data_IF_116818902996
#
_entry.id   IF_116818902996
#
_cell.length_a   1.000
_cell.length_b   1.000
_cell.length_c   1.000
_cell.angle_alpha   90.00
_cell.angle_beta   90.00
_cell.angle_gamma   90.00
#
_symmetry.space_group_name_H-M   'P 1'
#
loop_
_entity.id
_entity.type
_entity.pdbx_description
1 polymer ?
#
# COMPACT_ATOMS: atom_id res chain seq x y z
N UNK A 1 -12.91 -13.71 5.42
CA UNK A 1 -11.97 -13.34 4.34
C UNK A 1 -10.78 -13.44 4.33
N UNK A 2 -10.56 -14.05 3.14
CA UNK A 2 -8.77 -14.97 3.14
C UNK A 2 -7.91 -13.71 3.57
N UNK A 3 -7.02 -13.64 3.94
CA UNK A 3 -5.56 -12.61 3.92
C UNK A 3 -5.23 -12.38 2.51
N UNK A 4 -4.87 -13.42 1.84
CA UNK A 4 -4.52 -13.26 0.22
C UNK A 4 -5.68 -12.07 -0.49
N UNK A 5 -6.94 -12.88 0.15
CA UNK A 5 -8.46 -11.92 -1.00
C UNK A 5 -8.22 -10.50 -0.14
N UNK A 6 -7.20 -10.00 0.98
CA UNK A 6 -7.31 -8.44 1.57
C UNK A 6 -5.84 -7.86 0.74
N UNK A 7 -4.82 -8.64 0.07
CA UNK A 7 -3.73 -8.21 0.12
C UNK A 7 -3.88 -8.10 -1.32
N UNK A 8 -4.24 -8.96 -2.44
CA UNK A 8 -4.84 -8.62 -3.94
C UNK A 8 -5.77 -6.96 -3.92
N UNK A 9 -6.19 -6.94 -3.69
CA UNK A 9 -7.42 -6.10 -3.05
C UNK A 9 -6.91 -4.51 -2.80
N UNK A 10 -5.39 -4.28 -1.79
CA UNK A 10 -5.06 -3.54 -1.44
C UNK A 10 -3.55 -3.25 -2.66
N UNK A 11 -2.81 -4.26 -3.44
CA UNK A 11 -2.44 -3.97 -4.41
C UNK A 11 -2.85 -3.29 -5.65
N UNK A 12 -4.00 -4.07 -6.17
CA UNK A 12 -4.76 -3.74 -7.28
C UNK A 12 -4.85 -1.93 -7.00
N UNK A 13 -5.75 -1.55 -5.56
CA UNK A 13 -6.10 -0.06 -5.85
C UNK A 13 -4.59 0.15 -5.94
N UNK A 14 -3.76 0.12 -5.26
CA UNK A 14 -2.40 0.87 -5.16
C UNK A 14 -1.76 0.86 -6.81
N UNK A 15 -1.95 -0.37 -7.47
CA UNK A 15 -1.44 0.01 -8.32
C UNK A 15 -2.87 0.56 -9.87
N UNK A 16 -3.77 0.52 -9.63
CA UNK A 16 -5.07 1.42 -10.09
C UNK A 16 -5.22 2.59 -10.03
N UNK A 17 -4.55 2.93 -8.64
CA UNK A 17 -4.74 4.66 -8.25
C UNK A 17 -3.15 5.47 -8.33
N UNK A 18 -2.07 4.03 -9.53
CA UNK A 18 -0.75 4.98 -9.52
C UNK A 18 -0.08 5.27 -8.44
N UNK A 19 -0.67 5.20 -7.43
CA UNK A 19 0.37 5.50 -5.90
C UNK A 19 1.14 4.70 -5.33
N UNK A 20 1.31 3.58 -5.88
CA UNK A 20 2.38 2.55 -5.71
C UNK A 20 3.51 3.27 -5.83
N UNK A 21 4.93 3.17 -4.53
CA UNK A 21 6.25 2.96 -4.93
C UNK A 21 6.70 2.20 -4.53
N UNK A 22 8.27 1.93 -4.68
CA UNK A 22 9.08 0.99 -4.92
C UNK A 22 9.19 -0.03 -3.58
N UNK A 23 8.76 -1.07 -3.71
CA UNK A 23 9.07 -2.02 -4.93
C UNK A 23 7.72 -2.06 -5.86
N UNK A 24 8.00 -2.73 -7.19
CA UNK A 24 7.35 -2.63 -8.27
C UNK A 24 7.58 -4.03 -8.93
N UNK A 25 6.41 -4.48 -9.46
CA UNK A 25 5.07 -4.22 -8.93
C UNK A 25 4.55 -4.54 -7.70
N UNK A 26 3.49 -3.97 -7.09
CA UNK A 26 2.72 -4.13 -5.42
C UNK A 26 2.62 -5.57 -5.21
N UNK A 27 2.34 -6.31 -6.09
CA UNK A 27 1.50 -7.46 -5.94
C UNK A 27 2.74 -8.91 -5.15
N UNK A 28 2.69 -9.27 -4.56
CA UNK A 28 3.63 -10.09 -3.67
C UNK A 28 5.11 -9.63 -3.44
N UNK A 29 4.85 -8.01 -3.15
CA UNK A 29 5.82 -7.18 -2.15
C UNK A 29 5.18 -6.83 -0.92
N UNK A 30 6.29 -6.45 0.11
CA UNK A 30 5.61 -5.36 0.93
C UNK A 30 5.83 -4.16 0.11
N UNK A 31 4.54 -3.82 -0.15
CA UNK A 31 4.10 -2.60 -0.53
C UNK A 31 4.36 -1.28 0.05
N UNK A 32 4.78 -0.09 -0.87
CA UNK A 32 4.57 1.08 -0.25
C UNK A 32 4.00 2.25 -1.29
N UNK A 33 3.79 3.02 -1.01
CA UNK A 33 2.60 4.16 -1.43
C UNK A 33 2.93 5.72 -0.98
N UNK A 34 2.43 6.68 -2.18
CA UNK A 34 2.66 8.08 -2.39
C UNK A 34 1.71 8.50 -0.74
N UNK A 35 2.70 9.54 -0.19
CA UNK A 35 1.77 9.21 1.45
C UNK A 35 2.03 9.22 2.42
N UNK A 36 3.10 8.12 2.49
CA UNK A 36 3.07 6.95 3.59
C UNK A 36 3.86 7.62 4.64
N UNK A 37 4.76 8.48 4.74
CA UNK A 37 5.38 9.68 5.08
C UNK A 37 4.31 10.23 5.91
N UNK A 38 3.72 10.88 5.51
CA UNK A 38 2.90 11.60 6.15
C UNK A 38 1.75 10.81 6.98
N UNK A 39 1.30 9.48 6.60
CA UNK A 39 0.69 8.76 7.01
C UNK A 39 1.14 8.12 8.32
N UNK A 40 2.79 8.22 8.15
CA UNK A 40 3.20 7.50 9.61
C UNK A 40 3.11 9.39 10.18
N UNK A 41 3.48 10.07 10.24
CA UNK A 41 3.94 11.01 10.79
C UNK A 41 2.34 11.45 11.80
N UNK A 42 0.93 11.53 10.99
CA UNK A 42 -0.32 11.26 11.48
C UNK A 42 -0.66 10.13 12.92
N UNK A 43 0.26 9.27 12.42
CA UNK A 43 0.10 7.52 13.29
C UNK A 43 0.66 8.12 14.36
N UNK A 44 1.98 8.69 14.43
CA UNK A 44 2.81 9.33 15.48
C UNK A 44 2.65 10.78 16.24
N UNK A 45 1.56 11.31 16.01
CA UNK A 45 0.87 12.38 16.69
C UNK A 45 -0.34 11.72 17.81
N UNK A 46 -1.24 10.92 17.61
CA UNK A 46 -1.89 10.19 18.40
C UNK A 46 -1.30 9.48 19.78
#
# INVERSE_FOLDING_TARGET
MEKQSLRERVWDALEAEGIARFPFPPHDRIPNFAGAADAADRLAAT
#
